data_IF_431013762206
#
_entry.id   IF_431013762206
#
_cell.length_a   1.000
_cell.length_b   1.000
_cell.length_c   1.000
_cell.angle_alpha   90.00
_cell.angle_beta   90.00
_cell.angle_gamma   90.00
#
_symmetry.space_group_name_H-M   'P 1'
#
loop_
_entity.id
_entity.type
_entity.pdbx_description
1 polymer ?
#
# COMPACT_ATOMS: atom_id res chain seq x y z
N UNK A 1 -17.22 68.85 -12.94
CA UNK A 1 -17.48 67.08 -12.96
C UNK A 1 -16.26 66.67 -12.14
N UNK A 2 -17.27 65.66 -10.94
CA UNK A 2 -16.75 65.13 -10.39
C UNK A 2 -16.32 63.21 -10.49
N UNK A 3 -15.52 62.68 -11.25
CA UNK A 3 -15.34 61.49 -11.19
C UNK A 3 -15.02 60.45 -10.28
N UNK A 4 -16.12 59.60 -9.81
CA UNK A 4 -15.49 58.63 -8.39
C UNK A 4 -15.37 57.82 -9.70
N UNK A 5 -14.15 57.25 -8.70
CA UNK A 5 -13.07 55.82 -9.30
C UNK A 5 -14.13 54.48 -8.23
N UNK A 6 -14.64 53.70 -8.88
CA UNK A 6 -14.89 52.88 -8.22
C UNK A 6 -14.02 51.46 -8.36
N UNK A 7 -13.52 51.66 -6.99
CA UNK A 7 -12.43 50.19 -6.88
C UNK A 7 -13.09 49.19 -6.42
N UNK A 8 -13.07 48.14 -7.62
CA UNK A 8 -13.47 46.98 -7.12
C UNK A 8 -12.36 45.86 -6.11
N UNK A 9 -12.36 45.84 -5.15
CA UNK A 9 -11.81 44.75 -4.46
C UNK A 9 -12.15 43.38 -4.77
N UNK A 10 -11.49 42.73 -5.32
CA UNK A 10 -11.49 41.17 -5.68
C UNK A 10 -11.07 40.83 -4.84
N UNK A 11 -12.36 39.89 -3.85
CA UNK A 11 -11.76 38.59 -2.79
C UNK A 11 -11.61 37.30 -3.17
N UNK A 12 -10.02 37.62 -3.36
CA UNK A 12 -9.72 36.18 -3.22
C UNK A 12 -10.18 35.02 -2.55
N UNK A 13 -11.58 34.48 -2.69
CA UNK A 13 -11.77 33.43 -1.36
C UNK A 13 -10.75 32.17 -1.89
N UNK A 14 -9.93 32.14 -0.18
CA UNK A 14 -8.86 31.40 -0.57
C UNK A 14 -10.27 29.72 -0.14
N UNK A 15 -10.02 28.77 -1.17
CA UNK A 15 -10.84 27.38 -0.77
C UNK A 15 -9.60 26.17 0.21
N UNK A 16 -9.99 25.84 1.33
CA UNK A 16 -8.93 25.13 2.05
C UNK A 16 -9.09 23.88 0.85
N UNK A 17 -7.75 23.53 0.32
CA UNK A 17 -7.41 22.32 0.43
C UNK A 17 -7.86 21.31 1.35
N UNK A 18 -9.11 20.24 1.26
CA UNK A 18 -9.20 19.77 2.17
C UNK A 18 -8.57 18.12 1.55
N UNK A 19 -7.42 17.72 2.03
CA UNK A 19 -6.50 16.73 1.47
C UNK A 19 -7.41 15.75 2.29
N UNK A 20 -8.24 15.17 1.38
CA UNK A 20 -8.82 13.70 1.72
C UNK A 20 -7.73 12.47 2.56
N UNK A 21 -8.04 12.22 3.28
CA UNK A 21 -7.12 11.08 3.89
C UNK A 21 -7.55 9.60 2.71
N UNK A 22 -6.50 9.33 2.66
CA UNK A 22 -6.55 7.89 1.42
C UNK A 22 -6.85 7.27 2.50
N UNK A 23 -6.10 7.01 3.74
CA UNK A 23 -6.07 5.56 4.49
C UNK A 23 -6.85 6.13 5.56
N UNK A 24 -7.71 5.07 6.11
CA UNK A 24 -8.15 4.87 7.57
C UNK A 24 -8.00 3.76 8.25
N UNK A 25 -7.70 3.93 9.59
CA UNK A 25 -7.11 2.68 10.13
C UNK A 25 -8.63 1.76 10.47
N UNK A 26 -8.76 0.48 10.53
CA UNK A 26 -9.50 0.04 11.38
C UNK A 26 -8.98 -1.94 11.98
N UNK A 27 -8.60 -1.59 13.09
CA UNK A 27 -7.39 -2.27 13.74
C UNK A 27 -6.45 -2.89 12.87
N UNK A 28 -6.71 -3.79 12.32
CA UNK A 28 -5.28 -4.78 11.76
C UNK A 28 -5.51 -4.34 10.10
N UNK A 29 -6.31 -3.76 10.17
CA UNK A 29 -7.00 -3.37 8.64
C UNK A 29 -6.46 -1.83 8.05
N UNK A 30 -6.31 -1.74 6.71
CA UNK A 30 -6.21 -0.16 6.59
C UNK A 30 -7.11 0.16 5.43
N UNK A 31 -8.39 0.67 5.71
CA UNK A 31 -8.95 0.71 4.61
C UNK A 31 -8.47 1.78 3.67
N UNK A 32 -7.97 2.07 1.99
CA UNK A 32 -7.83 2.33 1.30
C UNK A 32 -8.83 3.01 0.20
N UNK A 33 -9.42 4.21 0.53
CA UNK A 33 -10.24 5.20 0.05
C UNK A 33 -10.15 5.18 -1.67
N UNK A 34 -8.64 5.31 -1.88
CA UNK A 34 -8.72 5.47 -3.35
C UNK A 34 -8.47 4.36 -4.18
N UNK A 35 -8.09 3.41 -4.01
CA UNK A 35 -8.11 2.09 -4.20
C UNK A 35 -8.97 1.22 -4.06
N UNK A 36 -10.33 1.64 -3.07
CA UNK A 36 -11.01 1.11 -3.14
C UNK A 36 -10.94 -0.96 -2.56
N UNK A 37 -9.60 -0.72 -1.71
CA UNK A 37 -9.02 -1.88 -1.23
C UNK A 37 -9.02 -2.20 0.63
N UNK A 38 -8.62 -2.97 1.18
CA UNK A 38 -8.95 -3.13 2.45
C UNK A 38 -7.47 -3.68 2.45
N UNK A 39 -6.34 -3.19 3.07
CA UNK A 39 -4.85 -4.08 2.97
C UNK A 39 -5.11 -4.68 4.56
N UNK A 40 -4.49 -5.68 4.48
CA UNK A 40 -4.03 -6.73 5.52
C UNK A 40 -2.49 -5.38 6.21
N UNK A 41 -2.66 -4.60 7.21
CA UNK A 41 -1.29 -3.85 7.59
C UNK A 41 0.43 -4.03 7.72
N UNK A 42 -0.23 -5.40 8.66
CA UNK A 42 1.13 -6.62 8.41
C UNK A 42 1.85 -7.02 7.81
N UNK A 43 2.72 -7.17 7.38
CA UNK A 43 3.16 -8.54 6.41
C UNK A 43 3.09 -9.47 6.52
N UNK A 44 3.15 -10.67 5.50
CA UNK A 44 2.54 -11.77 5.85
C UNK A 44 3.45 -12.80 6.68
N UNK A 45 3.22 -13.40 7.60
CA UNK A 45 3.40 -14.28 9.18
C UNK A 45 4.14 -13.00 9.95
N UNK A 46 3.79 -11.71 9.69
CA UNK A 46 3.39 -10.43 11.01
C UNK A 46 1.73 -10.74 11.60
N UNK A 47 1.66 -9.87 13.03
CA UNK A 47 0.36 -10.31 13.34
C UNK A 47 0.66 -8.65 14.21
N UNK A 48 -0.75 -8.23 13.93
CA UNK A 48 -0.95 -6.51 14.75
C UNK A 48 -1.11 -6.71 16.04
N UNK A 49 -0.37 -5.84 16.99
CA UNK A 49 -0.48 -5.60 18.27
C UNK A 49 -1.48 -4.79 18.42
N UNK A 50 -2.30 -4.39 18.78
CA UNK A 50 -3.65 -2.89 19.06
C UNK A 50 -2.68 -2.18 20.02
N UNK A 51 -1.77 -2.97 21.57
CA UNK A 51 -1.40 -1.98 22.47
C UNK A 51 -0.10 -1.81 22.06
N UNK A 52 0.73 -2.28 21.53
CA UNK A 52 2.08 -1.15 20.96
C UNK A 52 2.10 -0.58 19.33
N UNK A 53 0.67 -0.83 18.80
CA UNK A 53 0.69 -0.27 17.26
C UNK A 53 1.56 -0.80 16.81
N UNK A 54 1.98 -2.42 16.46
CA UNK A 54 3.10 -2.53 15.71
C UNK A 54 2.83 -4.04 15.44
N UNK A 55 3.58 -4.54 14.45
CA UNK A 55 3.76 -5.85 13.29
C UNK A 55 4.62 -6.46 14.40
N UNK A 56 3.82 -7.78 15.44
CA UNK A 56 4.97 -8.28 15.92
C UNK A 56 4.55 -9.76 14.71
N UNK A 57 6.53 -10.57 15.17
CA UNK A 57 6.35 -12.02 14.33
C UNK A 57 7.50 -11.64 13.37
N UNK A 58 7.84 -12.43 12.22
CA UNK A 58 9.00 -12.84 11.54
C UNK A 58 8.22 -12.66 10.09
N UNK A 59 8.57 -12.03 9.45
CA UNK A 59 8.08 -11.49 8.29
C UNK A 59 8.25 -12.83 7.33
N UNK A 60 7.55 -13.59 6.24
CA UNK A 60 7.41 -14.73 5.84
C UNK A 60 7.80 -14.20 3.98
N UNK A 61 8.97 -14.67 3.73
CA UNK A 61 9.15 -14.21 2.13
C UNK A 61 8.53 -15.69 1.40
N UNK A 62 7.88 -15.84 0.29
CA UNK A 62 7.35 -16.75 -0.53
C UNK A 62 7.13 -16.67 -1.66
N UNK A 63 7.46 -17.54 -2.93
CA UNK A 63 7.48 -17.38 -4.48
C UNK A 63 5.76 -17.35 -4.56
N UNK A 64 5.43 -17.14 -6.22
CA UNK A 64 4.16 -16.55 -6.51
C UNK A 64 3.47 -17.80 -6.29
N UNK A 65 4.04 -19.57 -6.48
CA UNK A 65 2.82 -20.71 -6.20
C UNK A 65 2.80 -20.91 -4.58
N UNK A 66 3.97 -20.41 -3.68
CA UNK A 66 3.64 -20.78 -2.31
C UNK A 66 2.78 -19.70 -1.99
N UNK A 67 2.63 -18.58 -2.69
CA UNK A 67 1.51 -17.52 -1.90
C UNK A 67 0.53 -17.92 -3.06
N UNK A 68 -0.29 -18.64 -3.67
CA UNK A 68 -2.05 -19.10 -3.64
C UNK A 68 -2.23 -20.01 -2.54
N UNK A 69 -1.18 -20.60 -1.94
CA UNK A 69 -1.15 -21.46 -0.31
C UNK A 69 -1.87 -20.57 1.12
N UNK A 70 -0.85 -19.75 0.73
CA UNK A 70 -1.07 -19.21 1.89
C UNK A 70 -2.22 -17.90 1.73
N UNK A 71 -2.86 -17.23 0.28
CA UNK A 71 -3.89 -16.76 0.40
C UNK A 71 -4.87 -17.61 0.49
N UNK A 72 -5.38 -18.75 0.30
CA UNK A 72 -6.30 -19.77 0.74
C UNK A 72 -6.37 -20.01 2.53
N UNK A 73 -5.15 -19.89 2.87
CA UNK A 73 -4.55 -20.53 4.11
C UNK A 73 -5.32 -18.87 4.95
N UNK A 74 -5.05 -17.93 4.42
CA UNK A 74 -5.61 -16.29 5.07
C UNK A 74 -7.22 -16.38 4.58
N UNK A 75 -8.08 -16.54 3.81
CA UNK A 75 -9.36 -16.40 3.57
C UNK A 75 -10.00 -18.16 4.60
N UNK A 76 -9.26 -18.61 5.49
CA UNK A 76 -9.77 -19.42 6.19
C UNK A 76 -9.77 -18.77 7.40
N UNK A 77 -8.84 -17.81 7.97
CA UNK A 77 -8.75 -17.41 8.83
C UNK A 77 -9.44 -15.60 9.51
N UNK A 78 -9.40 -15.40 8.10
CA UNK A 78 -9.76 -14.10 7.64
C UNK A 78 -11.02 -13.75 7.33
N UNK A 79 -11.95 -13.05 7.39
CA UNK A 79 -13.02 -12.77 6.59
C UNK A 79 -12.73 -11.92 5.32
N UNK A 80 -13.42 -12.71 4.13
CA UNK A 80 -13.52 -12.24 2.93
C UNK A 80 -12.19 -12.78 1.78
N UNK A 81 -12.15 -11.99 0.27
CA UNK A 81 -11.37 -12.43 -0.76
C UNK A 81 -10.01 -12.20 -0.53
N UNK A 82 -8.92 -12.49 -0.09
CA UNK A 82 -7.57 -11.82 -0.08
C UNK A 82 -6.87 -12.53 -1.56
N UNK A 83 -6.13 -11.21 -1.88
CA UNK A 83 -4.95 -11.92 -2.84
C UNK A 83 -3.82 -10.66 -2.62
N UNK A 84 -3.02 -11.18 -3.57
CA UNK A 84 -1.80 -9.75 -4.10
C UNK A 84 -2.49 -8.66 -4.27
N UNK A 85 -1.72 -7.46 -3.59
CA UNK A 85 -1.93 -6.42 -4.65
C UNK A 85 -1.73 -6.27 -5.68
N UNK A 86 -2.64 -5.32 -6.90
CA UNK A 86 -1.85 -4.85 -8.07
C UNK A 86 -0.07 -4.55 -7.76
N UNK A 87 0.27 -3.68 -9.21
CA UNK A 87 1.05 -2.79 -9.28
C UNK A 87 0.89 -1.55 -8.42
N UNK A 88 -0.24 -1.01 -9.31
CA UNK A 88 -0.79 0.12 -9.48
C UNK A 88 -0.92 0.47 -7.74
N UNK A 89 -1.72 -0.78 -7.07
CA UNK A 89 -2.22 -0.32 -5.71
C UNK A 89 -0.40 -0.72 -4.48
N UNK A 90 0.27 -1.24 -4.94
CA UNK A 90 1.50 -1.68 -4.26
C UNK A 90 2.54 0.29 -4.26
N UNK A 91 2.02 0.35 -5.71
CA UNK A 91 2.84 1.58 -5.65
C UNK A 91 2.17 3.27 -4.85
N UNK A 92 0.90 3.02 -4.82
CA UNK A 92 -0.01 3.88 -3.87
C UNK A 92 0.70 3.91 -2.57
N UNK A 93 0.97 3.20 -1.69
CA UNK A 93 1.86 2.88 -0.75
C UNK A 93 3.06 3.85 -0.45
N UNK A 94 4.05 4.07 -1.63
CA UNK A 94 5.05 4.74 -2.03
C UNK A 94 5.15 5.80 -1.03
N UNK A 95 5.74 6.26 -0.14
CA UNK A 95 5.95 7.91 0.22
C UNK A 95 7.41 7.71 0.17
N UNK A 96 7.64 8.82 -1.06
CA UNK A 96 9.41 8.93 -1.55
C UNK A 96 9.79 10.28 0.24
N UNK A 97 8.99 10.55 1.07
CA UNK A 97 9.79 11.38 1.84
C UNK A 97 9.88 10.43 3.22
N UNK A 98 9.91 9.37 3.61
CA UNK A 98 9.51 8.46 4.34
C UNK A 98 10.73 7.58 4.36
N UNK A 99 10.75 7.94 5.80
CA UNK A 99 12.02 6.89 6.60
C UNK A 99 12.08 5.70 7.38
N UNK A 100 11.91 5.07 8.21
CA UNK A 100 13.20 4.71 7.28
C UNK A 100 12.57 3.12 5.81
N UNK A 101 11.39 3.26 6.06
CA UNK A 101 11.00 2.24 4.57
C UNK A 101 10.26 3.39 4.02
N UNK A 102 10.20 3.70 2.21
CA UNK A 102 9.11 3.87 2.04
C UNK A 102 7.79 3.84 1.70
N UNK A 103 7.42 3.57 2.67
CA UNK A 103 6.04 3.46 3.09
C UNK A 103 5.63 4.63 4.12
N UNK A 104 4.30 4.80 4.61
CA UNK A 104 3.83 5.65 5.62
C UNK A 104 3.96 4.61 6.90
N UNK A 105 4.92 4.67 7.94
CA UNK A 105 4.99 3.54 8.65
C UNK A 105 3.75 3.64 10.17
N UNK A 106 3.32 4.76 10.34
CA UNK A 106 1.38 4.51 10.84
C UNK A 106 0.99 3.80 10.66
N UNK A 107 0.27 3.57 9.11
CA UNK A 107 -0.16 2.40 8.55
C UNK A 107 0.28 1.22 8.36
N UNK A 108 1.30 1.38 8.25
CA UNK A 108 2.75 0.35 7.48
C UNK A 108 3.28 0.07 8.25
N UNK A 109 3.63 -0.55 9.31
CA UNK A 109 4.47 -0.23 10.72
C UNK A 109 5.15 -2.00 10.60
N UNK A 110 6.52 -1.83 10.40
CA UNK A 110 7.53 -3.03 10.20
C UNK A 110 7.77 -3.04 8.85
N UNK A 111 6.99 -3.03 7.90
CA UNK A 111 7.63 -2.80 6.46
C UNK A 111 8.85 -3.10 6.53
N UNK A 112 9.07 -4.18 5.61
CA UNK A 112 10.25 -4.58 5.29
C UNK A 112 11.19 -3.49 4.27
N UNK A 113 12.74 -3.27 4.22
CA UNK A 113 13.22 -2.20 3.39
C UNK A 113 13.52 -2.83 2.04
N UNK A 114 12.92 -3.97 1.01
CA UNK A 114 13.17 -4.57 0.12
C UNK A 114 11.97 -4.53 -0.96
N UNK A 115 12.34 -5.31 -1.67
CA UNK A 115 10.98 -5.67 -3.00
C UNK A 115 10.09 -6.29 -2.00
N UNK A 116 8.59 -6.20 -2.66
CA UNK A 116 7.39 -6.88 -2.33
C UNK A 116 7.09 -7.27 -3.43
N UNK A 117 6.11 -8.25 -3.41
CA UNK A 117 5.41 -9.00 -4.31
C UNK A 117 4.16 -8.09 -5.05
N UNK A 118 3.82 -7.87 -5.71
CA UNK A 118 2.44 -7.28 -6.61
C UNK A 118 2.38 -8.59 -7.24
N UNK A 119 0.63 -8.90 -7.30
CA UNK A 119 0.25 -9.87 -8.41
C UNK A 119 0.39 -9.86 -9.64
N UNK A 120 0.96 -8.74 -10.56
CA UNK A 120 0.65 -8.05 -11.55
C UNK A 120 2.02 -9.01 -12.31
N UNK A 121 1.82 -9.86 -13.14
CA UNK A 121 2.74 -10.16 -14.34
C UNK A 121 3.60 -9.48 -15.28
N UNK A 122 4.49 -9.66 -15.52
CA UNK A 122 5.39 -8.68 -16.98
C UNK A 122 4.53 -9.07 -18.52
N UNK A 123 4.09 -8.25 -18.73
CA UNK A 123 3.89 -8.29 -20.11
C UNK A 123 4.15 -8.94 -21.22
N UNK A 124 5.93 -8.71 -20.81
CA UNK A 124 6.64 -9.46 -22.36
C UNK A 124 7.40 -10.25 -21.93
N UNK A 125 7.44 -10.86 -20.56
CA UNK A 125 7.59 -12.42 -20.00
C UNK A 125 6.90 -12.75 -18.89
N UNK A 126 6.02 -13.61 -19.26
CA UNK A 126 4.62 -14.36 -18.19
C UNK A 126 5.03 -14.94 -16.92
N UNK A 127 6.59 -15.43 -17.08
CA UNK A 127 7.22 -15.89 -15.77
C UNK A 127 7.58 -14.94 -14.62
N UNK A 128 7.63 -13.63 -15.09
CA UNK A 128 7.85 -12.75 -14.48
C UNK A 128 6.60 -11.57 -13.87
N UNK A 129 7.37 -11.03 -12.58
CA UNK A 129 6.09 -10.21 -11.85
C UNK A 129 6.93 -8.83 -11.63
N UNK A 130 6.17 -8.23 -11.42
CA UNK A 130 6.39 -6.37 -10.73
C UNK A 130 6.55 -6.80 -9.28
N UNK A 131 7.27 -5.60 -8.85
CA UNK A 131 7.28 -5.60 -7.49
C UNK A 131 7.58 -3.91 -6.89
N UNK A 132 7.42 -3.86 -5.83
CA UNK A 132 7.72 -2.56 -5.56
C UNK A 132 8.32 -2.87 -4.14
N UNK A 133 10.01 -1.93 -4.53
CA UNK A 133 10.68 -2.25 -3.15
C UNK A 133 10.62 -0.79 -2.22
N UNK A 134 10.41 -0.98 -1.05
CA UNK A 134 10.23 -0.01 0.00
C UNK A 134 11.44 0.55 0.37
N UNK A 135 12.86 0.11 0.10
CA UNK A 135 14.05 1.29 0.66
C UNK A 135 14.18 1.97 -0.16
N UNK A 136 13.71 1.85 -1.53
CA UNK A 136 14.02 2.92 -2.56
C UNK A 136 12.79 3.44 -3.48
N UNK A 137 11.40 3.31 -3.09
CA UNK A 137 10.21 3.63 -3.67
C UNK A 137 10.13 3.03 -5.35
N UNK A 138 11.03 2.37 -5.89
CA UNK A 138 10.97 1.89 -7.29
C UNK A 138 10.58 1.08 -7.50
N UNK A 139 9.66 0.64 -8.37
CA UNK A 139 9.31 -0.67 -9.20
C UNK A 139 10.08 -1.35 -9.91
N UNK A 140 10.19 -2.76 -10.18
CA UNK A 140 10.89 -4.08 -10.93
C UNK A 140 10.04 -5.12 -11.19
N UNK A 141 10.10 -4.95 -12.69
CA UNK A 141 9.63 -6.00 -13.51
C UNK A 141 10.12 -7.25 -13.65
N UNK A 142 11.28 -7.94 -12.99
CA UNK A 142 12.01 -9.22 -13.52
C UNK A 142 12.26 -9.55 -12.55
N UNK A 143 11.56 -9.80 -11.47
CA UNK A 143 11.85 -11.08 -10.36
C UNK A 143 10.99 -12.12 -11.23
N UNK A 144 11.37 -12.94 -11.23
CA UNK A 144 11.05 -14.12 -11.72
C UNK A 144 10.05 -15.06 -10.83
N UNK A 145 9.04 -15.74 -10.83
CA UNK A 145 8.27 -16.72 -10.16
C UNK A 145 8.37 -17.50 -9.04
N UNK A 146 9.30 -18.14 -9.18
CA UNK A 146 10.01 -19.11 -8.10
C UNK A 146 11.04 -18.15 -6.78
N UNK A 147 11.05 -16.91 -7.25
CA UNK A 147 12.32 -16.13 -6.18
C UNK A 147 11.10 -15.79 -4.92
N UNK A 148 12.29 -15.85 -4.05
CA UNK A 148 11.17 -15.29 -2.35
C UNK A 148 10.99 -14.15 -2.10
N UNK A 149 10.04 -13.06 -1.97
CA UNK A 149 9.72 -11.91 -1.40
C UNK A 149 8.93 -11.52 -0.23
N UNK A 150 8.87 -10.85 0.59
CA UNK A 150 7.54 -10.68 1.24
C UNK A 150 6.49 -9.76 0.29
N UNK A 151 5.36 -9.93 1.05
CA UNK A 151 4.15 -9.66 0.37
C UNK A 151 3.22 -8.80 1.52
N UNK A 152 2.54 -8.19 1.10
CA UNK A 152 1.32 -7.89 1.46
C UNK A 152 -0.73 -8.12 1.08
N UNK A 153 -1.03 -8.31 1.67
CA UNK A 153 -2.50 -8.91 1.17
C UNK A 153 -3.61 -7.63 1.16
N UNK A 154 -4.33 -7.65 -0.33
CA UNK A 154 -5.93 -6.94 -0.48
C UNK A 154 -6.92 -7.52 -0.13
N UNK A 155 -8.09 -6.90 0.32
CA UNK A 155 -9.28 -7.84 -0.72
C UNK A 155 -10.25 -6.30 -0.90
N UNK A 156 -11.09 -6.15 -2.15
CA UNK A 156 -11.94 -5.49 -2.34
C UNK A 156 -13.30 -5.33 -1.93
N UNK A 157 -13.72 -3.81 -1.52
CA UNK A 157 -14.35 -4.00 -0.73
C UNK A 157 -15.55 -2.70 -1.71
#
# INVERSE_FOLDING_TARGET
>A
MLKVLVTICIAFIYLPNTSSAQFFEQGQFIKDIENRVLWLRCSVGQVWSPETKTCAGKIVKLNQEEIKVAIIQAGEQLPGAWRLPTLSELESLVCSSCTPAKVKNKYFPGIAREAYWSGTRNSFNRNMFWSVNFQTGHKYSRFMAYQQLPFLLVQDY
#
